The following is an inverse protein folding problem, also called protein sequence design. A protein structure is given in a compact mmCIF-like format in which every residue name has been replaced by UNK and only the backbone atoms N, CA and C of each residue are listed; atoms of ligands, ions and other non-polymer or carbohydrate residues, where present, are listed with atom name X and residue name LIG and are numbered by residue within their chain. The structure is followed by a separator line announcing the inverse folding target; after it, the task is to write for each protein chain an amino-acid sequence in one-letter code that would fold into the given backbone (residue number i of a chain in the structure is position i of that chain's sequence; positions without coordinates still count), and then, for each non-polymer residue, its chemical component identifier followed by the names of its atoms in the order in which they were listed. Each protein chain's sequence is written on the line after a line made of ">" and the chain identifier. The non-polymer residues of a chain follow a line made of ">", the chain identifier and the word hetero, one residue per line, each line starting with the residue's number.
data_IF_378542104831
#
_entry.id   IF_378542104831
#
_cell.length_a   1.000
_cell.length_b   1.000
_cell.length_c   1.000
_cell.angle_alpha   90.00
_cell.angle_beta   90.00
_cell.angle_gamma   90.00
#
_symmetry.space_group_name_H-M   'P 1'
#
loop_
_entity.id
_entity.type
_entity.pdbx_description
1 polymer ?
#
# COMPACT_ATOMS: atom_id res chain seq x y z
N UNK A 1 12.93 10.93 12.37
CA UNK A 1 12.11 10.18 11.54
C UNK A 1 12.76 8.82 11.58
N UNK A 2 12.09 7.56 11.82
CA UNK A 2 12.41 6.25 11.86
C UNK A 2 13.12 5.91 10.65
N UNK A 3 14.70 5.16 11.37
CA UNK A 3 15.53 4.76 10.41
C UNK A 3 15.40 3.59 9.68
N UNK A 4 14.32 3.31 9.04
CA UNK A 4 13.82 1.81 7.81
C UNK A 4 15.06 1.26 7.25
N UNK A 5 15.81 2.24 6.63
CA UNK A 5 17.11 1.44 5.94
C UNK A 5 17.97 0.85 6.99
N UNK A 6 18.20 1.34 8.01
CA UNK A 6 19.55 0.53 9.14
C UNK A 6 18.67 -0.49 9.32
N UNK A 7 17.24 -0.51 9.87
CA UNK A 7 16.12 -1.15 10.97
C UNK A 7 16.62 -2.19 9.92
N UNK A 8 16.28 -2.28 8.56
CA UNK A 8 15.91 -3.41 7.40
C UNK A 8 17.03 -3.92 7.06
N UNK A 9 17.98 -3.06 7.13
CA UNK A 9 19.18 -4.01 6.91
C UNK A 9 19.98 -5.03 8.19
N UNK A 10 19.55 -4.40 9.24
CA UNK A 10 19.52 -5.34 10.21
C UNK A 10 18.85 -6.44 10.19
N UNK A 11 17.68 -6.85 9.51
CA UNK A 11 17.20 -8.35 9.36
C UNK A 11 15.86 -7.81 10.41
N UNK A 12 15.61 -6.57 10.88
CA UNK A 12 14.12 -6.49 11.85
C UNK A 12 12.82 -6.10 10.84
N UNK A 13 11.73 -6.41 11.33
CA UNK A 13 10.80 -6.44 10.06
C UNK A 13 10.33 -4.96 10.34
N UNK A 14 10.23 -4.23 9.32
CA UNK A 14 9.23 -3.10 9.34
C UNK A 14 7.85 -2.95 8.60
N UNK A 15 7.07 -2.55 9.41
CA UNK A 15 5.86 -2.35 8.60
C UNK A 15 5.80 -0.98 8.93
N UNK A 16 4.67 -0.45 7.92
CA UNK A 16 4.53 1.02 7.87
C UNK A 16 2.48 1.14 8.24
N UNK A 17 1.70 1.94 9.41
CA UNK A 17 0.74 1.84 9.62
C UNK A 17 0.08 3.17 9.63
N UNK A 18 -1.24 3.82 9.34
CA UNK A 18 -1.53 4.60 9.50
C UNK A 18 -1.70 5.88 10.30
N UNK A 19 -1.65 5.44 11.99
CA UNK A 19 -1.83 5.22 12.85
C UNK A 19 -3.21 6.52 12.89
N UNK A 20 -3.67 7.47 12.39
CA UNK A 20 -4.69 8.15 12.93
C UNK A 20 -5.12 8.46 11.38
N UNK A 21 -6.35 8.44 10.85
CA UNK A 21 -7.33 8.38 9.78
C UNK A 21 -8.55 9.51 9.68
N UNK A 22 -8.52 10.23 10.06
CA UNK A 22 -9.77 11.17 10.03
C UNK A 22 -10.00 12.06 11.37
N UNK A 23 -9.05 12.38 12.01
CA UNK A 23 -9.22 12.81 13.81
C UNK A 23 -8.69 14.07 13.81
N UNK A 24 -8.74 14.81 15.38
CA UNK A 24 -8.16 15.92 15.65
C UNK A 24 -6.61 16.16 15.15
N UNK A 25 -5.52 14.73 15.46
CA UNK A 25 -4.40 14.89 15.06
C UNK A 25 -4.16 14.52 13.54
N UNK A 26 -5.05 14.03 12.90
CA UNK A 26 -4.57 14.34 11.28
C UNK A 26 -5.70 14.19 10.64
N UNK A 27 -6.44 15.57 10.37
CA UNK A 27 -7.62 15.97 9.85
C UNK A 27 -7.79 15.42 8.11
N UNK A 28 -6.85 15.13 7.76
CA UNK A 28 -6.91 14.70 5.85
C UNK A 28 -6.40 13.61 5.71
N UNK A 29 -6.81 12.25 6.69
CA UNK A 29 -6.45 11.22 6.09
C UNK A 29 -7.75 10.52 5.30
N UNK A 30 -7.03 9.59 4.91
CA UNK A 30 -8.11 8.75 3.70
C UNK A 30 -8.08 7.03 4.01
N UNK A 31 -7.06 6.93 4.68
CA UNK A 31 -7.12 5.93 5.23
C UNK A 31 -6.49 4.67 4.45
N UNK A 32 -6.00 5.41 3.46
CA UNK A 32 -5.02 4.75 2.17
C UNK A 32 -3.78 4.43 2.68
N UNK A 33 -3.37 3.22 2.69
CA UNK A 33 -2.28 2.44 3.04
C UNK A 33 -0.98 2.87 1.92
N UNK A 34 -1.45 3.54 0.86
CA UNK A 34 -0.80 3.37 -0.45
C UNK A 34 -0.11 4.98 -0.21
N UNK A 35 -1.07 5.59 0.47
CA UNK A 35 -0.41 7.00 0.69
C UNK A 35 0.33 7.12 1.98
N UNK A 36 0.24 6.54 2.50
CA UNK A 36 1.27 6.13 3.81
C UNK A 36 3.01 5.58 3.08
N UNK A 37 2.70 4.98 2.20
CA UNK A 37 3.88 4.33 1.36
C UNK A 37 4.50 5.34 0.85
N UNK A 38 4.18 5.94 0.39
CA UNK A 38 3.78 7.47 -0.93
C UNK A 38 4.95 8.26 0.57
N UNK A 39 3.91 8.80 1.35
CA UNK A 39 4.66 9.73 2.25
C UNK A 39 5.88 8.62 2.93
N UNK A 40 6.17 7.47 3.58
CA UNK A 40 7.09 7.19 4.30
C UNK A 40 8.21 7.16 3.51
N UNK A 41 8.20 7.21 1.92
CA UNK A 41 9.54 6.46 0.93
C UNK A 41 10.04 8.14 0.73
N UNK A 42 9.50 9.17 0.82
CA UNK A 42 9.87 10.60 0.87
C UNK A 42 10.54 11.04 2.42
N UNK A 43 9.79 10.42 3.52
CA UNK A 43 10.45 11.57 4.82
C UNK A 43 11.67 10.50 4.87
N UNK A 44 11.19 9.26 4.63
CA UNK A 44 12.90 7.97 5.07
C UNK A 44 13.67 8.10 4.09
N UNK A 45 13.66 9.24 2.63
CA UNK A 45 14.64 9.13 1.48
C UNK A 45 14.86 8.00 0.95
N UNK A 46 13.95 7.20 0.90
CA UNK A 46 13.68 5.61 0.11
C UNK A 46 13.15 6.32 -1.50
N UNK A 47 13.75 6.89 -2.08
CA UNK A 47 13.51 7.46 -3.56
C UNK A 47 14.31 6.52 -4.48
N UNK A 48 15.22 5.62 -4.30
CA UNK A 48 15.76 5.18 -5.28
C UNK A 48 14.81 3.79 -5.88
N UNK A 49 14.33 3.59 -7.58
CA UNK A 49 13.40 2.95 -7.99
C UNK A 49 13.52 1.54 -7.59
N UNK A 50 14.58 0.98 -6.97
CA UNK A 50 14.53 -0.57 -6.29
C UNK A 50 14.06 -0.28 -4.75
N UNK A 51 13.72 0.68 -4.30
CA UNK A 51 13.47 1.20 -2.74
C UNK A 51 11.73 1.11 -3.39
N UNK A 52 11.26 2.28 -4.50
CA UNK A 52 10.12 2.46 -4.44
C UNK A 52 9.21 0.75 -4.81
N UNK A 53 10.08 -0.10 -5.91
CA UNK A 53 8.88 -0.86 -6.56
C UNK A 53 9.63 -2.20 -5.33
N UNK A 54 10.32 -2.20 -4.01
CA UNK A 54 9.65 -2.94 -3.13
C UNK A 54 9.16 -2.42 -1.95
N UNK A 55 8.82 -1.27 -2.02
CA UNK A 55 8.14 -0.41 -0.77
C UNK A 55 6.84 -1.12 -0.12
N UNK A 56 6.23 -1.73 -1.64
CA UNK A 56 4.68 -2.62 -1.28
C UNK A 56 4.83 -3.53 0.14
N UNK A 57 5.97 -4.04 0.17
CA UNK A 57 5.82 -5.11 1.19
C UNK A 57 5.76 -4.60 2.38
N UNK A 58 5.99 -3.21 2.94
CA UNK A 58 5.74 -2.59 3.77
C UNK A 58 4.28 -2.35 4.57
N UNK A 59 3.27 -2.67 3.61
CA UNK A 59 1.78 -2.57 3.87
C UNK A 59 1.35 -3.81 3.52
N UNK A 60 2.17 -4.92 3.25
CA UNK A 60 1.75 -6.21 2.57
C UNK A 60 2.72 -7.37 3.70
N UNK A 61 3.47 -7.91 3.25
CA UNK A 61 4.27 -9.31 3.72
C UNK A 61 4.52 -9.30 5.13
N UNK A 62 5.20 -7.48 5.26
CA UNK A 62 5.50 -7.61 6.04
C UNK A 62 4.56 -6.75 7.16
N UNK A 63 3.30 -6.40 7.27
CA UNK A 63 2.67 -5.86 8.04
C UNK A 63 1.75 -7.58 8.44
N UNK A 64 1.94 -8.30 7.64
CA UNK A 64 1.24 -9.84 7.48
C UNK A 64 2.24 -10.78 8.92
N UNK A 65 3.20 -10.14 8.57
CA UNK A 65 4.44 -10.90 9.70
C UNK A 65 4.01 -10.44 11.27
N UNK A 66 3.91 -8.29 10.95
CA UNK A 66 3.88 -8.29 12.22
C UNK A 66 2.82 -8.22 12.69
N UNK A 67 1.47 -8.74 12.06
CA UNK A 67 0.28 -9.52 12.61
C UNK A 67 -0.23 -10.80 12.50
N UNK A 68 0.95 -11.44 12.58
CA UNK A 68 0.97 -12.96 12.94
C UNK A 68 0.17 -13.53 11.87
N UNK A 69 -0.04 -13.30 10.56
CA UNK A 69 -1.07 -14.00 9.86
C UNK A 69 -0.92 -15.47 8.71
N UNK A 70 0.51 -15.75 8.73
CA UNK A 70 1.31 -16.81 8.64
C UNK A 70 0.40 -17.08 7.05
N UNK A 71 0.55 -18.38 6.83
CA UNK A 71 0.37 -18.68 5.75
C UNK A 71 -1.13 -18.50 4.70
N UNK A 72 -1.70 -17.79 6.24
CA UNK A 72 -3.21 -17.33 5.20
C UNK A 72 -3.19 -16.24 4.16
N UNK A 73 -2.23 -15.53 4.36
CA UNK A 73 -1.51 -14.28 3.99
C UNK A 73 -1.41 -13.86 2.55
N UNK A 74 -1.94 -13.47 1.26
CA UNK A 74 -1.24 -13.93 0.09
C UNK A 74 -2.37 -13.91 -1.18
N UNK A 75 -1.97 -13.82 -2.37
CA UNK A 75 -2.70 -14.24 -3.24
C UNK A 75 -1.70 -15.71 -3.94
N UNK A 76 -2.15 -16.73 -3.15
CA UNK A 76 -1.74 -18.07 -3.28
C UNK A 76 -3.29 -18.70 -3.73
N UNK A 77 -3.46 -20.14 -4.21
CA UNK A 77 -3.67 -21.67 -4.44
C UNK A 77 -4.33 -21.52 -2.96
N UNK A 78 -5.46 -21.95 -3.44
CA UNK A 78 -5.79 -21.95 -1.55
C UNK A 78 -6.24 -21.01 -0.40
N UNK A 79 -5.57 -20.18 -0.84
CA UNK A 79 -5.92 -18.86 0.13
C UNK A 79 -7.45 -18.29 -0.09
N UNK A 80 -7.62 -17.48 1.29
CA UNK A 80 -8.71 -16.74 0.49
C UNK A 80 -8.40 -16.05 -0.12
N UNK A 81 -9.71 -15.60 -1.27
CA UNK A 81 -9.22 -13.98 -2.37
C UNK A 81 -9.40 -12.81 -1.67
N UNK A 82 -8.67 -13.01 -0.70
CA UNK A 82 -8.75 -11.30 -0.53
C UNK A 82 -7.28 -10.10 -0.99
N UNK A 83 -8.31 -9.24 -1.92
CA UNK A 83 -7.01 -8.76 -2.68
C UNK A 83 -7.80 -7.30 -3.29
N UNK A 84 -6.59 -6.09 -3.43
CA UNK A 84 -7.11 -5.06 -4.47
C UNK A 84 -6.60 -4.78 -4.82
N UNK A 85 -7.79 -4.29 -6.69
CA UNK A 85 -6.89 -3.87 -7.90
C UNK A 85 -6.89 -2.64 -8.26
N UNK A 86 -5.40 -2.37 -8.30
CA UNK A 86 -5.46 -0.74 -8.54
C UNK A 86 -5.57 -0.40 -9.88
N UNK A 87 -5.87 0.95 -10.13
CA UNK A 87 -6.22 1.22 -11.70
C UNK A 87 -4.61 1.91 -12.06
N UNK A 88 -3.76 1.19 -12.40
CA UNK A 88 -2.45 1.22 -12.90
C UNK A 88 -1.75 -0.17 -13.14
N UNK A 89 -0.67 0.40 -14.29
CA UNK A 89 0.14 -0.32 -15.50
C UNK A 89 1.24 -1.71 -13.87
N UNK A 90 2.06 -1.09 -13.23
CA UNK A 90 3.02 -1.80 -12.43
C UNK A 90 2.45 -1.14 -10.87
N UNK A 91 3.56 -1.49 -9.69
CA UNK A 91 3.30 -0.72 -8.31
C UNK A 91 4.06 0.77 -8.47
N UNK A 92 5.22 1.17 -9.24
CA UNK A 92 5.49 2.24 -9.63
C UNK A 92 4.63 3.43 -9.88
N UNK A 93 3.66 2.95 -11.13
CA UNK A 93 2.40 3.82 -11.62
C UNK A 93 1.60 4.38 -10.93
N UNK A 94 1.22 3.19 -9.84
CA UNK A 94 0.06 3.04 -9.01
C UNK A 94 0.70 4.16 -7.57
N UNK A 95 1.55 4.03 -7.19
CA UNK A 95 2.49 5.30 -6.53
C UNK A 95 2.24 6.65 -7.17
N UNK A 96 3.23 6.29 -8.23
CA UNK A 96 3.20 8.32 -8.84
C UNK A 96 2.06 8.73 -9.08
N UNK A 97 0.78 7.97 -9.45
CA UNK A 97 -0.11 8.66 -9.72
C UNK A 97 -1.27 8.50 -8.55
N UNK A 98 -1.27 8.10 -7.83
CA UNK A 98 -2.07 8.29 -6.91
C UNK A 98 -3.31 7.15 -7.38
N UNK A 99 -3.06 5.60 -7.82
CA UNK A 99 -4.00 5.40 -8.33
C UNK A 99 -5.55 4.53 -8.03
N UNK A 100 -6.68 4.76 -8.47
CA UNK A 100 -7.61 4.34 -7.67
C UNK A 100 -7.87 2.63 -7.36
N UNK A 101 -8.33 2.39 -6.50
CA UNK A 101 -8.70 1.31 -6.14
C UNK A 101 -10.03 0.77 -7.07
N UNK A 102 -9.95 0.03 -8.01
CA UNK A 102 -11.12 -0.63 -8.98
C UNK A 102 -11.84 -1.35 -8.35
N UNK A 103 -11.38 -2.74 -7.44
CA UNK A 103 -11.99 -3.32 -6.96
C UNK A 103 -11.29 -3.64 -5.58
N UNK A 104 -12.05 -3.80 -4.44
CA UNK A 104 -11.32 -4.21 -3.40
C UNK A 104 -12.33 -6.11 -2.92
N UNK A 105 -11.84 -6.89 -3.07
CA UNK A 105 -12.21 -8.45 -2.86
C UNK A 105 -11.79 -8.50 -1.27
N UNK A 106 -12.74 -9.15 -0.61
CA UNK A 106 -12.51 -9.54 0.53
C UNK A 106 -12.90 -11.45 0.55
N UNK A 107 -12.55 -12.21 0.85
CA UNK A 107 -12.47 -13.43 0.87
C UNK A 107 -13.78 -13.92 -0.14
N UNK A 108 -12.95 -13.75 -1.66
CA UNK A 108 -13.85 -13.76 -2.78
C UNK A 108 -15.19 -13.09 -3.25
N UNK A 109 -15.72 -12.20 -1.84
CA UNK A 109 -16.63 -11.10 -2.43
C UNK A 109 -15.85 -9.52 -2.18
N UNK A 110 -16.49 -9.25 -3.72
CA UNK A 110 -16.33 -8.00 -3.81
C UNK A 110 -16.96 -6.72 -3.03
N UNK A 111 -16.14 -6.12 -2.51
CA UNK A 111 -16.87 -5.28 -1.69
C UNK A 111 -16.88 -3.33 -1.95
N UNK A 112 -16.57 -3.39 -2.84
CA UNK A 112 -16.49 -1.77 -3.35
C UNK A 112 -16.06 -2.66 -5.09
N UNK A 113 -16.30 -1.50 -5.91
CA UNK A 113 -15.95 -1.46 -7.29
C UNK A 113 -15.96 0.17 -7.99
N UNK A 114 -14.83 0.34 -8.67
CA UNK A 114 -15.07 1.90 -8.71
C UNK A 114 -14.49 2.09 -10.27
N UNK A 115 -15.26 2.79 -10.97
CA UNK A 115 -15.38 3.30 -12.24
C UNK A 115 -14.04 4.08 -12.49
N UNK A 116 -13.34 3.62 -13.75
CA UNK A 116 -11.98 4.78 -14.11
C UNK A 116 -12.42 6.15 -14.16
N UNK A 117 -11.60 6.77 -13.68
CA UNK A 117 -12.00 8.67 -14.29
C UNK A 117 -11.60 8.69 -15.01
N UNK A 118 -12.72 9.58 -16.29
CA UNK A 118 -12.46 9.65 -17.69
C UNK A 118 -11.89 10.85 -18.00
N UNK A 119 -10.83 11.41 -18.50
CA UNK A 119 -10.56 12.99 -18.30
C UNK A 119 -9.88 13.22 -19.81
N UNK A 120 -10.80 14.51 -20.69
CA UNK A 120 -10.50 14.75 -22.29
C UNK A 120 -9.63 15.88 -21.69
N UNK A 121 -8.84 15.84 -22.41
CA UNK A 121 -8.37 16.99 -22.26
C UNK A 121 -8.44 18.11 -23.74
N UNK A 122 -9.03 19.33 -23.94
CA UNK A 122 -8.89 19.81 -25.21
C UNK A 122 -7.77 21.31 -25.43
N UNK A 123 -7.30 21.10 -26.60
CA UNK A 123 -6.40 22.09 -26.77
C UNK A 123 -7.01 23.04 -27.62
#
# INVERSE_FOLDING_TARGET
>A
VTRVRELTGAGINVSFGHDDIFDPWYPMGTGSLRDVVFMGLHVCQMMGYGDIMNSCKFISTNAAKTLHLGDSYGVREGNPASFIVLDAKNYYDALNRSAAVRLSCKNGRALAETEPAAARVRF
#
